data_IF_294868692308
#
_entry.id   IF_294868692308
#
_cell.length_a   1.000
_cell.length_b   1.000
_cell.length_c   1.000
_cell.angle_alpha   90.00
_cell.angle_beta   90.00
_cell.angle_gamma   90.00
#
_symmetry.space_group_name_H-M   'P 1'
#
loop_
_entity.id
_entity.type
_entity.pdbx_description
1 polymer ?
#
# COMPACT_ATOMS: atom_id res chain seq x y z
N UNK A 1 -28.26 -3.79 -31.22
CA UNK A 1 -28.22 -2.94 -30.43
C UNK A 1 -26.74 -2.50 -30.25
N UNK A 2 -26.93 -0.76 -30.38
CA UNK A 2 -25.69 -0.36 -30.71
C UNK A 2 -25.18 0.61 -29.76
N UNK A 3 -24.75 0.26 -28.61
CA UNK A 3 -24.23 1.61 -27.78
C UNK A 3 -24.16 2.79 -28.21
N UNK A 4 -23.32 2.71 -28.95
CA UNK A 4 -22.88 4.54 -29.18
C UNK A 4 -24.51 4.88 -30.14
N UNK A 5 -25.24 4.64 -30.66
CA UNK A 5 -26.11 5.12 -31.27
C UNK A 5 -27.35 5.64 -30.03
N UNK A 6 -26.95 4.86 -29.02
CA UNK A 6 -28.10 4.37 -28.13
C UNK A 6 -27.97 5.54 -26.90
N UNK A 7 -26.41 5.92 -26.74
CA UNK A 7 -25.92 6.93 -25.90
C UNK A 7 -26.14 8.07 -26.68
N UNK A 8 -25.80 8.19 -27.79
CA UNK A 8 -26.05 9.62 -28.39
C UNK A 8 -27.29 10.03 -28.61
N UNK A 9 -28.30 9.16 -28.93
CA UNK A 9 -29.73 9.21 -28.68
C UNK A 9 -30.13 9.58 -27.54
N UNK A 10 -29.69 9.21 -26.27
CA UNK A 10 -30.16 10.13 -24.74
C UNK A 10 -29.45 11.75 -24.81
N UNK A 11 -28.10 11.89 -25.14
CA UNK A 11 -27.53 12.68 -25.03
C UNK A 11 -28.18 14.05 -25.94
N UNK A 12 -28.44 13.61 -27.20
CA UNK A 12 -29.36 14.23 -28.03
C UNK A 12 -31.11 14.73 -27.31
N UNK A 13 -31.12 13.81 -26.99
CA UNK A 13 -32.31 13.83 -26.35
C UNK A 13 -33.44 13.36 -27.39
N UNK A 14 -33.36 12.63 -28.34
CA UNK A 14 -34.30 11.80 -28.77
C UNK A 14 -35.16 10.55 -28.81
N UNK A 15 -34.36 10.18 -26.86
CA UNK A 15 -35.32 9.40 -26.00
C UNK A 15 -34.70 9.48 -24.48
N UNK A 16 -35.75 9.54 -24.33
CA UNK A 16 -35.38 9.49 -22.46
C UNK A 16 -35.03 8.07 -22.10
N UNK A 17 -34.20 8.26 -20.68
CA UNK A 17 -33.27 7.27 -20.30
C UNK A 17 -34.40 6.26 -19.52
N UNK A 18 -35.67 6.44 -19.27
CA UNK A 18 -36.88 5.50 -18.87
C UNK A 18 -37.49 5.12 -19.15
N UNK A 19 -37.89 6.00 -21.09
CA UNK A 19 -38.17 4.90 -22.41
C UNK A 19 -37.05 3.71 -22.87
N UNK A 20 -35.85 4.12 -22.83
CA UNK A 20 -34.78 3.32 -23.10
C UNK A 20 -34.53 2.08 -22.31
N UNK A 21 -34.61 2.38 -20.79
CA UNK A 21 -34.48 1.39 -19.69
C UNK A 21 -35.92 0.23 -20.16
N UNK A 22 -36.89 0.90 -20.41
CA UNK A 22 -38.17 -0.33 -20.50
C UNK A 22 -38.15 -0.68 -21.97
N UNK A 23 -37.34 -0.46 -23.11
CA UNK A 23 -37.02 -0.80 -23.79
C UNK A 23 -36.13 -2.20 -23.76
N UNK A 24 -35.67 -2.59 -23.16
CA UNK A 24 -34.75 -3.48 -22.67
C UNK A 24 -35.47 -4.32 -21.93
N UNK A 25 -36.77 -3.83 -21.12
CA UNK A 25 -37.37 -4.70 -19.82
C UNK A 25 -37.62 -6.24 -20.15
N UNK A 26 -38.32 -6.62 -21.37
CA UNK A 26 -38.31 -7.89 -22.08
C UNK A 26 -37.09 -8.72 -22.13
N UNK A 27 -36.00 -8.39 -22.33
CA UNK A 27 -34.89 -9.04 -22.49
C UNK A 27 -34.11 -9.04 -21.31
N UNK A 28 -34.02 -8.51 -20.19
CA UNK A 28 -33.93 -8.96 -18.94
C UNK A 28 -34.43 -9.57 -18.01
N UNK A 29 -35.58 -9.89 -18.10
CA UNK A 29 -36.26 -11.06 -17.71
C UNK A 29 -36.69 -12.46 -18.89
N UNK A 30 -35.88 -12.47 -19.92
CA UNK A 30 -35.65 -13.83 -20.96
C UNK A 30 -35.45 -14.84 -20.53
N UNK A 31 -36.02 -15.86 -20.81
CA UNK A 31 -35.71 -17.29 -20.53
C UNK A 31 -34.58 -17.98 -20.75
N UNK A 32 -33.73 -17.21 -22.04
CA UNK A 32 -32.46 -17.51 -22.35
C UNK A 32 -31.29 -16.84 -21.54
N UNK A 33 -30.63 -16.87 -21.12
CA UNK A 33 -29.47 -16.53 -19.84
C UNK A 33 -28.54 -15.36 -21.14
N UNK A 34 -28.29 -16.01 -22.20
CA UNK A 34 -27.71 -15.47 -23.44
C UNK A 34 -28.19 -14.11 -23.88
N UNK A 35 -28.89 -13.58 -23.80
CA UNK A 35 -30.02 -12.52 -24.32
C UNK A 35 -30.58 -12.08 -22.49
N UNK A 36 -30.12 -12.03 -21.76
CA UNK A 36 -30.51 -11.32 -20.65
C UNK A 36 -28.87 -10.98 -20.36
N UNK A 37 -28.02 -11.35 -20.52
CA UNK A 37 -26.30 -11.19 -20.57
C UNK A 37 -26.16 -10.16 -21.23
N UNK A 38 -26.74 -10.49 -23.06
CA UNK A 38 -26.55 -9.53 -24.01
C UNK A 38 -27.55 -8.21 -23.21
N UNK A 39 -28.22 -8.34 -22.87
CA UNK A 39 -29.27 -7.12 -22.53
C UNK A 39 -28.21 -6.30 -21.60
N UNK A 40 -28.29 -6.56 -20.13
CA UNK A 40 -27.15 -6.17 -19.08
C UNK A 40 -26.21 -5.48 -19.24
N UNK A 41 -25.50 -6.16 -20.38
CA UNK A 41 -24.06 -5.42 -21.10
C UNK A 41 -24.67 -4.48 -21.82
N UNK A 42 -25.73 -4.79 -22.71
CA UNK A 42 -26.00 -3.31 -23.33
C UNK A 42 -26.19 -2.37 -22.40
N UNK A 43 -26.92 -2.32 -21.41
CA UNK A 43 -27.23 -1.21 -20.96
C UNK A 43 -26.11 -0.73 -20.63
N UNK A 44 -25.00 -1.66 -19.57
CA UNK A 44 -23.64 -1.29 -19.23
C UNK A 44 -22.81 -0.44 -19.95
N UNK A 45 -22.43 -1.18 -21.38
CA UNK A 45 -22.10 -0.09 -22.30
C UNK A 45 -22.22 1.16 -22.96
N UNK A 46 -24.09 1.39 -22.71
CA UNK A 46 -24.71 2.88 -23.07
C UNK A 46 -24.29 3.57 -21.69
N UNK A 47 -24.41 3.09 -20.47
CA UNK A 47 -24.02 3.86 -19.29
C UNK A 47 -22.57 4.38 -19.17
N UNK A 48 -21.54 3.63 -19.57
CA UNK A 48 -19.84 3.66 -19.64
C UNK A 48 -19.94 4.54 -20.71
N UNK A 49 -20.91 5.10 -21.38
CA UNK A 49 -20.62 5.78 -22.53
C UNK A 49 -20.88 7.43 -22.03
N UNK A 50 -22.19 7.61 -21.18
CA UNK A 50 -22.80 8.72 -20.66
C UNK A 50 -21.96 9.64 -20.04
N UNK A 51 -21.64 10.87 -20.19
CA UNK A 51 -20.72 11.64 -19.88
C UNK A 51 -21.48 11.92 -17.96
N UNK A 52 -19.88 12.28 -16.96
CA UNK A 52 -20.35 11.76 -15.71
C UNK A 52 -21.56 12.58 -14.85
N UNK A 53 -21.47 13.68 -15.45
CA UNK A 53 -22.71 14.67 -14.94
C UNK A 53 -23.96 14.07 -15.74
N UNK A 54 -24.33 13.23 -16.31
CA UNK A 54 -25.92 13.33 -17.10
C UNK A 54 -26.82 12.51 -15.83
N UNK A 55 -26.41 11.25 -15.52
CA UNK A 55 -27.36 11.01 -14.81
C UNK A 55 -27.66 11.94 -13.17
N UNK A 56 -28.92 11.78 -12.77
CA UNK A 56 -29.34 12.89 -11.13
C UNK A 56 -29.42 12.27 -10.20
N UNK A 57 -28.94 12.52 -9.35
CA UNK A 57 -28.86 12.17 -7.84
C UNK A 57 -30.07 10.76 -7.63
N UNK A 58 -31.50 10.91 -8.74
CA UNK A 58 -32.35 10.16 -8.04
C UNK A 58 -32.64 9.00 -9.40
N UNK A 59 -31.86 9.03 -10.48
CA UNK A 59 -31.69 7.92 -11.59
C UNK A 59 -30.48 6.88 -11.13
N UNK A 60 -29.53 7.14 -10.24
CA UNK A 60 -28.53 6.28 -10.10
C UNK A 60 -28.64 5.36 -8.87
N UNK A 61 -29.45 5.30 -7.86
CA UNK A 61 -29.84 4.45 -7.05
C UNK A 61 -30.80 3.74 -7.43
N UNK A 62 -31.56 3.64 -8.55
CA UNK A 62 -32.64 2.29 -8.51
C UNK A 62 -31.51 1.57 -9.85
N UNK A 63 -30.42 1.82 -10.15
CA UNK A 63 -29.64 1.49 -11.67
C UNK A 63 -28.53 0.97 -11.05
N UNK A 64 -28.22 1.70 -10.30
CA UNK A 64 -27.09 0.85 -8.98
C UNK A 64 -27.54 -0.78 -8.40
N UNK A 65 -29.03 -0.84 -7.82
CA UNK A 65 -29.58 -1.73 -7.63
C UNK A 65 -30.04 -2.80 -8.63
N UNK A 66 -30.59 -2.29 -9.68
CA UNK A 66 -30.83 -3.38 -10.73
C UNK A 66 -29.76 -4.37 -10.74
N UNK A 67 -28.18 -3.47 -10.84
CA UNK A 67 -26.93 -4.07 -10.91
C UNK A 67 -26.40 -5.05 -10.27
N UNK A 68 -26.60 -4.57 -8.79
CA UNK A 68 -26.60 -5.47 -7.69
C UNK A 68 -27.15 -6.91 -7.55
N UNK A 69 -28.53 -6.51 -7.90
CA UNK A 69 -29.25 -7.59 -8.04
C UNK A 69 -29.08 -9.03 -8.75
N UNK A 70 -28.42 -8.33 -9.86
CA UNK A 70 -27.99 -9.44 -10.72
C UNK A 70 -26.49 -10.04 -10.20
N UNK A 71 -25.63 -10.12 -9.28
CA UNK A 71 -24.80 -11.09 -9.02
C UNK A 71 -25.75 -12.33 -8.61
N UNK A 72 -26.91 -12.39 -8.00
CA UNK A 72 -27.66 -13.27 -7.49
C UNK A 72 -28.25 -14.18 -8.62
N UNK A 73 -28.32 -13.83 -9.51
CA UNK A 73 -29.05 -14.06 -11.12
C UNK A 73 -28.73 -15.49 -11.71
N UNK A 74 -27.11 -14.99 -12.59
CA UNK A 74 -26.49 -16.27 -12.65
C UNK A 74 -25.16 -15.44 -13.10
N UNK A 75 -23.81 -16.70 -13.00
CA UNK A 75 -22.57 -16.11 -12.94
C UNK A 75 -22.46 -15.18 -14.49
N UNK A 76 -22.80 -15.75 -15.81
CA UNK A 76 -22.80 -14.87 -17.09
C UNK A 76 -23.47 -13.29 -16.92
N UNK A 77 -24.34 -12.75 -15.19
CA UNK A 77 -24.55 -11.37 -15.89
C UNK A 77 -23.23 -10.97 -14.68
N UNK A 78 -22.44 -11.65 -14.22
CA UNK A 78 -21.74 -10.40 -13.33
C UNK A 78 -20.66 -9.77 -14.37
N UNK A 79 -19.81 -10.28 -14.81
CA UNK A 79 -19.24 -9.50 -15.52
C UNK A 79 -19.89 -8.01 -16.15
N UNK A 80 -21.18 -8.12 -16.70
CA UNK A 80 -21.69 -6.77 -17.57
C UNK A 80 -22.29 -6.13 -16.32
N UNK A 81 -22.74 -6.66 -14.61
CA UNK A 81 -23.05 -5.69 -13.84
C UNK A 81 -21.88 -5.09 -13.26
N UNK A 82 -20.91 -5.85 -12.66
CA UNK A 82 -19.60 -4.68 -12.40
C UNK A 82 -19.37 -3.87 -13.12
N UNK A 83 -19.47 -3.72 -14.61
CA UNK A 83 -19.44 -2.52 -15.55
C UNK A 83 -20.29 -1.86 -15.41
N UNK A 84 -21.44 -2.64 -15.26
CA UNK A 84 -23.15 -1.43 -14.54
C UNK A 84 -22.88 -0.54 -13.72
N UNK A 85 -22.02 -1.38 -12.59
CA UNK A 85 -21.85 -0.65 -11.05
C UNK A 85 -20.47 0.41 -11.63
N UNK A 86 -19.23 0.19 -12.12
CA UNK A 86 -18.43 1.01 -12.42
C UNK A 86 -18.84 2.27 -13.41
N UNK A 87 -19.87 2.25 -13.98
CA UNK A 87 -20.58 3.32 -14.35
C UNK A 87 -20.97 4.13 -13.32
N UNK A 88 -21.97 3.74 -12.89
CA UNK A 88 -22.69 4.19 -11.75
C UNK A 88 -21.86 4.99 -10.48
N UNK A 89 -20.62 4.44 -10.27
CA UNK A 89 -19.95 4.67 -9.15
C UNK A 89 -18.97 6.09 -9.78
N UNK A 90 -18.68 6.19 -10.79
CA UNK A 90 -17.95 7.24 -11.86
C UNK A 90 -18.89 8.46 -12.06
N UNK A 91 -20.13 8.51 -11.89
CA UNK A 91 -20.87 9.80 -11.66
C UNK A 91 -21.05 10.49 -11.13
N UNK A 92 -20.49 11.95 -11.40
CA UNK A 92 -20.59 13.05 -10.76
C UNK A 92 -21.60 13.27 -9.02
N UNK A 93 -23.05 13.15 -9.75
CA UNK A 93 -24.20 13.02 -8.83
C UNK A 93 -24.07 12.20 -8.19
N UNK A 94 -23.28 11.16 -7.59
CA UNK A 94 -23.64 9.77 -7.15
C UNK A 94 -23.88 10.48 -5.25
N UNK A 95 -24.58 10.13 -5.10
CA UNK A 95 -25.05 10.53 -3.19
C UNK A 95 -23.93 9.32 -2.78
N UNK A 96 -23.47 9.96 -1.26
CA UNK A 96 -23.16 8.82 -0.24
C UNK A 96 -23.54 7.68 0.33
N UNK A 97 -24.83 7.52 0.46
CA UNK A 97 -25.54 6.92 0.64
C UNK A 97 -25.67 5.18 -0.34
N UNK A 98 -25.85 6.11 -1.32
CA UNK A 98 -25.85 5.40 -2.80
C UNK A 98 -24.33 4.75 -3.02
N UNK A 99 -22.94 4.95 -2.90
CA UNK A 99 -22.12 4.53 -2.64
C UNK A 99 -21.55 3.79 -1.63
N UNK A 100 -22.30 3.99 -0.65
CA UNK A 100 -22.05 2.84 0.49
C UNK A 100 -23.09 1.29 0.19
N UNK A 101 -23.83 2.10 0.21
CA UNK A 101 -25.25 0.88 -0.58
C UNK A 101 -24.40 0.01 -1.84
N UNK A 102 -24.00 0.23 -2.72
CA UNK A 102 -23.23 -0.29 -3.93
C UNK A 102 -21.96 -0.42 -2.93
N UNK A 103 -21.01 -0.68 -2.29
CA UNK A 103 -19.84 -1.24 -1.75
C UNK A 103 -20.56 -2.50 -0.66
N UNK A 104 -21.82 -2.10 -0.08
CA UNK A 104 -21.96 -3.10 0.87
C UNK A 104 -23.02 -4.19 -0.08
N UNK A 105 -23.26 -3.75 -1.00
CA UNK A 105 -23.94 -4.87 -2.41
C UNK A 105 -22.71 -5.71 -2.97
N UNK A 106 -21.27 -4.86 -3.43
CA UNK A 106 -20.20 -5.59 -4.27
C UNK A 106 -19.30 -6.37 -3.16
N UNK A 107 -18.92 -6.62 -2.17
CA UNK A 107 -18.51 -6.84 -0.32
C UNK A 107 -19.92 -8.07 -0.49
N UNK A 108 -21.05 -8.25 -0.47
CA UNK A 108 -22.19 -9.11 -0.21
C UNK A 108 -22.23 -10.14 -1.65
N UNK A 109 -22.14 -9.75 -2.37
CA UNK A 109 -22.45 -10.14 -3.55
C UNK A 109 -21.48 -11.25 -4.39
N UNK A 110 -20.31 -10.95 -4.39
CA UNK A 110 -19.27 -12.11 -4.83
C UNK A 110 -17.77 -12.12 -3.82
N UNK A 111 -17.15 -13.20 -3.90
CA UNK A 111 -15.63 -12.76 -2.93
C UNK A 111 -15.23 -12.35 -5.08
N UNK A 112 -14.07 -11.25 -4.81
CA UNK A 112 -13.49 -10.58 -6.06
C UNK A 112 -12.06 -12.41 -6.28
N UNK A 113 -11.60 -12.82 -5.22
CA UNK A 113 -11.02 -13.65 -6.18
C UNK A 113 -11.31 -15.37 -6.66
N UNK A 114 -13.14 -15.38 -6.69
CA UNK A 114 -13.86 -16.19 -7.88
C UNK A 114 -14.14 -15.54 -8.89
N UNK A 115 -13.76 -14.61 -9.52
CA UNK A 115 -14.29 -13.42 -10.27
C UNK A 115 -12.69 -14.11 -11.39
N UNK A 116 -13.55 -13.88 -12.60
CA UNK A 116 -12.10 -13.89 -13.45
C UNK A 116 -10.87 -12.80 -13.66
N UNK A 117 -9.97 -12.47 -14.28
CA UNK A 117 -8.98 -11.29 -13.67
C UNK A 117 -9.57 -10.41 -14.27
N UNK A 118 -10.35 -10.38 -15.29
CA UNK A 118 -10.52 -9.00 -16.06
C UNK A 118 -11.51 -8.36 -15.09
N UNK A 119 -12.39 -9.15 -14.57
CA UNK A 119 -13.73 -8.69 -13.38
C UNK A 119 -13.23 -8.07 -12.44
N UNK A 120 -11.78 -9.14 -11.50
CA UNK A 120 -11.31 -8.62 -10.51
C UNK A 120 -10.65 -7.33 -10.74
N UNK A 121 -10.23 -6.65 -11.59
CA UNK A 121 -9.51 -5.97 -11.89
C UNK A 121 -11.19 -4.02 -12.06
N UNK A 122 -12.15 -4.87 -12.54
CA UNK A 122 -12.94 -3.99 -12.81
C UNK A 122 -13.56 -3.83 -11.19
N UNK A 123 -13.30 -4.63 -10.18
CA UNK A 123 -14.04 -4.79 -8.78
C UNK A 123 -13.05 -3.85 -8.01
N UNK A 124 -11.56 -4.20 -7.74
CA UNK A 124 -10.34 -3.07 -7.83
C UNK A 124 -10.94 -2.18 -7.75
N UNK A 125 -11.15 -1.35 -9.00
CA UNK A 125 -11.58 -0.01 -9.56
C UNK A 125 -12.48 0.79 -8.97
N UNK A 126 -13.53 -0.38 -8.45
CA UNK A 126 -14.98 0.54 -7.94
C UNK A 126 -14.52 0.40 -6.47
N UNK A 127 -14.03 -0.31 -5.76
CA UNK A 127 -13.33 0.11 -4.74
C UNK A 127 -12.62 1.60 -4.72
N UNK A 128 -11.50 1.41 -5.74
CA UNK A 128 -10.60 2.59 -5.41
C UNK A 128 -11.32 3.85 -6.42
N UNK A 129 -12.26 4.18 -6.72
CA UNK A 129 -13.23 4.97 -7.00
C UNK A 129 -13.92 5.24 -6.18
N UNK A 130 -14.82 4.48 -5.65
CA UNK A 130 -15.67 4.95 -4.51
C UNK A 130 -14.59 5.72 -3.20
N UNK A 131 -13.08 4.86 -2.69
CA UNK A 131 -12.34 5.86 -1.70
C UNK A 131 -12.07 7.42 -2.26
N UNK A 132 -11.78 7.74 -3.88
CA UNK A 132 -11.45 9.16 -4.56
C UNK A 132 -12.60 9.93 -4.46
N UNK A 133 -13.68 9.36 -4.81
CA UNK A 133 -15.21 9.92 -4.79
C UNK A 133 -15.30 10.38 -3.53
N UNK A 134 -14.52 10.63 -2.53
CA UNK A 134 -14.57 11.01 -1.08
C UNK A 134 -14.14 12.33 -1.61
N UNK A 135 -14.81 13.24 -1.49
CA UNK A 135 -14.62 14.74 -1.96
C UNK A 135 -13.44 15.83 -0.46
N UNK A 136 -12.16 15.25 -0.82
CA UNK A 136 -11.51 16.08 -0.76
C UNK A 136 -10.32 15.60 0.66
N UNK A 137 -9.58 14.70 0.52
CA UNK A 137 -8.53 14.64 1.48
C UNK A 137 -8.01 15.61 2.86
N UNK A 138 -9.26 15.90 3.16
CA UNK A 138 -8.96 16.46 4.64
C UNK A 138 -10.40 17.61 5.66
N UNK A 139 -11.46 16.47 5.14
CA UNK A 139 -12.25 16.81 5.85
C UNK A 139 -13.80 16.37 5.02
N UNK A 140 -14.53 15.56 6.74
CA UNK A 140 -16.06 14.94 6.49
C UNK A 140 -16.83 15.17 4.99
N UNK A 141 -16.91 13.77 4.75
CA UNK A 141 -17.66 12.88 4.03
C UNK A 141 -17.06 11.67 4.98
N UNK A 142 -17.99 11.14 5.41
CA UNK A 142 -18.11 9.91 6.39
C UNK A 142 -18.60 9.11 5.55
N UNK A 143 -17.78 8.49 4.66
CA UNK A 143 -18.32 7.23 3.71
C UNK A 143 -18.51 6.01 4.88
N UNK A 144 -17.75 5.76 5.95
CA UNK A 144 -17.46 4.39 6.94
C UNK A 144 -17.29 5.36 8.00
N UNK A 145 -18.60 5.06 9.13
CA UNK A 145 -19.08 5.68 10.43
C UNK A 145 -18.13 6.34 11.06
N UNK A 146 -18.69 7.62 11.43
CA UNK A 146 -18.58 8.23 12.98
C UNK A 146 -20.19 7.88 13.56
N UNK A 147 -20.24 7.11 14.40
CA UNK A 147 -21.33 6.78 15.17
C UNK A 147 -21.30 8.31 15.77
N UNK A 148 -22.23 9.03 15.97
CA UNK A 148 -23.13 9.94 16.09
C UNK A 148 -23.97 9.44 17.55
N UNK A 149 -23.89 9.22 18.61
CA UNK A 149 -24.31 9.48 19.66
C UNK A 149 -25.68 10.02 19.77
N UNK A 150 -26.54 9.82 18.62
CA UNK A 150 -28.02 9.82 19.07
C UNK A 150 -29.11 9.09 18.30
N UNK A 151 -30.05 8.91 19.13
CA UNK A 151 -30.78 7.47 18.28
C UNK A 151 -31.37 7.85 17.65
N UNK A 152 -30.99 8.59 15.94
CA UNK A 152 -31.38 7.93 14.93
C UNK A 152 -31.10 6.65 13.88
N UNK A 153 -31.92 5.65 14.91
CA UNK A 153 -31.71 3.94 14.13
C UNK A 153 -32.54 4.12 12.65
N UNK A 154 -31.09 4.74 11.68
CA UNK A 154 -31.85 3.90 10.42
C UNK A 154 -31.27 3.15 9.40
N UNK A 155 -29.55 3.86 9.44
CA UNK A 155 -28.78 3.86 8.22
C UNK A 155 -27.38 2.86 8.93
N UNK A 156 -27.23 1.23 8.50
CA UNK A 156 -26.01 0.54 9.02
C UNK A 156 -25.14 1.01 8.28
N UNK A 157 -24.38 2.20 8.65
CA UNK A 157 -23.23 2.90 7.81
C UNK A 157 -22.16 1.71 7.81
N UNK A 158 -21.62 1.20 6.69
CA UNK A 158 -20.05 0.72 6.54
C UNK A 158 -18.96 1.16 7.93
N UNK A 159 -18.59 0.18 8.14
CA UNK A 159 -17.64 0.89 9.62
C UNK A 159 -16.31 0.32 9.43
N UNK A 160 -15.07 1.12 9.73
CA UNK A 160 -14.10 1.28 9.86
C UNK A 160 -13.39 0.57 9.63
N UNK A 161 -13.87 -1.02 10.85
CA UNK A 161 -13.28 -2.34 10.84
C UNK A 161 -14.57 -3.00 9.64
N UNK A 162 -15.26 -2.93 9.44
CA UNK A 162 -15.80 -3.73 8.43
C UNK A 162 -15.52 -3.46 7.18
N UNK A 163 -15.21 -2.01 6.62
CA UNK A 163 -14.53 -1.85 5.29
C UNK A 163 -13.14 -2.45 5.41
N UNK A 164 -12.65 -2.03 6.29
CA UNK A 164 -10.92 -2.89 6.05
C UNK A 164 -10.94 -3.85 5.76
N UNK A 165 -11.85 -4.69 6.60
CA UNK A 165 -11.85 -6.05 6.85
C UNK A 165 -12.63 -6.71 5.15
N UNK A 166 -13.49 -6.25 4.80
CA UNK A 166 -14.14 -6.29 3.42
C UNK A 166 -12.84 -6.13 2.15
N UNK A 167 -11.81 -5.11 2.77
CA UNK A 167 -10.83 -4.88 1.69
C UNK A 167 -9.86 -6.09 2.17
N UNK A 168 -9.09 -6.57 3.13
CA UNK A 168 -8.43 -7.23 3.56
C UNK A 168 -9.06 -8.80 2.31
N UNK A 169 -10.14 -8.87 2.60
CA UNK A 169 -10.69 -10.37 2.21
C UNK A 169 -10.96 -10.13 0.37
N UNK A 170 -11.36 -9.08 -0.16
CA UNK A 170 -10.73 -8.42 -0.98
C UNK A 170 -9.75 -8.33 -2.29
N UNK A 171 -8.93 -8.61 -1.29
CA UNK A 171 -7.23 -8.63 -1.93
C UNK A 171 -6.61 -9.95 -1.38
N UNK A 172 -7.27 -10.66 -0.35
CA UNK A 172 -6.65 -12.02 -0.27
C UNK A 172 -6.25 -13.02 -1.13
N UNK A 173 -5.20 -13.59 -1.19
CA UNK A 173 -4.70 -14.65 -2.49
C UNK A 173 -4.90 -14.08 -3.73
N UNK A 174 -4.67 -12.74 -4.04
CA UNK A 174 -4.34 -12.83 -5.56
C UNK A 174 -3.00 -13.02 -6.37
N UNK A 175 -3.06 -13.62 -7.20
CA UNK A 175 -1.96 -13.82 -8.38
C UNK A 175 -1.87 -13.55 -9.37
N UNK A 176 -2.80 -12.22 -9.76
CA UNK A 176 -2.24 -12.00 -11.17
C UNK A 176 -1.31 -10.34 -10.97
N UNK A 177 -0.30 -10.16 -11.63
CA UNK A 177 0.47 -9.28 -11.41
C UNK A 177 -0.52 -7.74 -11.69
N UNK A 178 -1.19 -7.37 -12.43
CA UNK A 178 -2.43 -6.43 -12.99
C UNK A 178 -2.70 -6.19 -11.52
N UNK A 179 -3.62 -7.10 -11.07
CA UNK A 179 -4.61 -6.97 -9.79
C UNK A 179 -3.81 -6.72 -8.61
N UNK A 180 -2.90 -7.35 -8.28
CA UNK A 180 -1.72 -6.94 -7.25
C UNK A 180 -0.96 -5.67 -7.63
N UNK A 181 -0.82 -4.86 -8.52
CA UNK A 181 -0.73 -3.76 -8.77
C UNK A 181 -1.53 -2.82 -8.07
N UNK A 182 -2.99 -2.87 -8.27
CA UNK A 182 -4.10 -2.33 -7.86
C UNK A 182 -4.33 -2.35 -6.29
N UNK A 183 -4.20 -3.83 -5.95
CA UNK A 183 -4.43 -4.12 -4.63
C UNK A 183 -3.29 -3.29 -3.69
N UNK A 184 -2.01 -3.56 -4.44
CA UNK A 184 -0.78 -2.43 -3.60
C UNK A 184 -1.17 -0.53 -3.91
N UNK A 185 -2.29 -0.41 -4.32
CA UNK A 185 -2.26 0.90 -4.51
C UNK A 185 -3.54 1.04 -3.76
N UNK A 186 -4.38 0.29 -3.75
CA UNK A 186 -6.16 0.41 -2.79
C UNK A 186 -5.46 0.76 -1.60
N UNK A 187 -4.67 -0.32 -0.80
CA UNK A 187 -4.25 -0.64 0.38
C UNK A 187 -4.27 0.74 1.15
N UNK A 188 -2.90 1.23 0.37
CA UNK A 188 -2.74 2.65 1.51
C UNK A 188 -3.58 4.09 1.18
N UNK A 189 -4.43 4.18 0.24
CA UNK A 189 -5.75 4.93 0.37
C UNK A 189 -7.01 4.28 0.90
N UNK A 190 -6.99 3.07 1.45
CA UNK A 190 -8.09 2.54 2.00
C UNK A 190 -7.92 2.83 3.73
N UNK A 191 -6.58 2.88 4.00
CA UNK A 191 -5.91 3.18 5.23
C UNK A 191 -5.80 4.66 5.96
N UNK A 192 -5.81 5.40 4.20
CA UNK A 192 -5.46 6.98 4.92
C UNK A 192 -7.27 7.65 4.98
N UNK A 193 -8.07 6.83 4.68
CA UNK A 193 -9.26 7.68 4.80
C UNK A 193 -9.97 7.48 6.17
N UNK A 194 -9.05 6.57 7.16
CA UNK A 194 -8.95 6.41 8.55
C UNK A 194 -7.63 6.94 9.79
N UNK A 195 -7.50 8.09 9.21
CA UNK A 195 -6.31 8.72 9.68
C UNK A 195 -6.44 9.17 10.91
N UNK A 196 -7.44 9.90 11.45
CA UNK A 196 -7.68 9.79 12.97
C UNK A 196 -8.02 8.84 13.86
N UNK A 197 -8.42 7.57 13.19
CA UNK A 197 -8.70 6.22 14.02
C UNK A 197 -7.57 5.27 14.22
N UNK A 198 -6.85 5.56 15.13
CA UNK A 198 -5.68 4.80 14.86
C UNK A 198 -5.92 3.44 16.01
N UNK A 199 -7.24 3.03 16.89
CA UNK A 199 -7.63 2.45 17.20
C UNK A 199 -8.22 1.34 16.44
N UNK A 200 -9.10 1.50 15.48
CA UNK A 200 -9.73 0.95 14.30
C UNK A 200 -8.96 -0.04 13.17
N UNK A 201 -7.87 0.81 12.75
CA UNK A 201 -6.64 0.51 12.07
C UNK A 201 -5.95 -0.38 12.82
N UNK A 202 -5.47 -0.57 14.25
CA UNK A 202 -4.70 -1.29 14.33
C UNK A 202 -5.36 -2.81 14.99
N UNK A 203 -6.98 -2.61 14.99
CA UNK A 203 -7.73 -4.11 14.68
C UNK A 203 -7.60 -4.87 13.47
N UNK A 204 -7.15 -4.35 12.23
CA UNK A 204 -7.38 -4.52 11.04
C UNK A 204 -6.01 -4.87 10.47
N UNK A 205 -4.84 -4.18 11.55
CA UNK A 205 -3.36 -3.82 10.95
C UNK A 205 -2.83 -4.97 10.53
N UNK A 206 -2.78 -5.95 11.13
CA UNK A 206 -2.45 -7.20 11.47
C UNK A 206 -2.72 -8.43 10.09
N UNK A 207 -4.45 -8.46 10.15
CA UNK A 207 -4.89 -9.10 8.97
C UNK A 207 -4.53 -8.25 7.62
N UNK A 208 -4.28 -7.17 7.15
CA UNK A 208 -3.90 -6.15 6.30
C UNK A 208 -2.81 -6.42 6.07
N UNK A 209 -2.19 -6.34 6.94
CA UNK A 209 0.00 -6.95 6.41
C UNK A 209 0.14 -8.02 6.12
N UNK A 210 -0.81 -8.97 7.07
CA UNK A 210 -0.65 -10.82 6.30
C UNK A 210 -0.41 -10.81 5.40
N UNK A 211 -1.87 -10.17 4.64
CA UNK A 211 -2.08 -10.32 3.44
C UNK A 211 -1.33 -9.26 1.97
N UNK A 212 -0.72 -8.54 2.59
CA UNK A 212 0.40 -7.78 1.56
C UNK A 212 1.54 -8.51 1.70
N UNK A 213 1.78 -8.54 3.22
CA UNK A 213 3.70 -8.72 3.23
C UNK A 213 3.74 -10.30 3.28
N UNK A 214 2.74 -10.90 2.51
CA UNK A 214 2.98 -12.56 2.03
C UNK A 214 3.37 -12.36 0.65
N UNK A 215 3.49 -11.18 0.21
CA UNK A 215 4.10 -11.19 -1.50
C UNK A 215 5.91 -11.01 -0.88
N UNK A 216 6.20 -10.79 0.04
CA UNK A 216 7.90 -10.21 0.37
C UNK A 216 8.64 -11.28 0.28
N UNK A 217 9.50 -11.40 0.14
CA UNK A 217 10.57 -10.83 -1.02
C UNK A 217 9.46 -11.05 -2.69
N UNK A 218 10.14 -10.05 -3.94
CA UNK A 218 8.62 -10.67 -4.73
C UNK A 218 9.65 -11.06 -5.53
N UNK A 219 9.49 -12.55 -5.95
CA UNK A 219 9.78 -13.70 -6.86
C UNK A 219 9.06 -13.65 -7.90
N UNK A 220 9.13 -12.95 -8.61
CA UNK A 220 8.54 -12.67 -10.26
C UNK A 220 8.97 -13.06 -11.35
N UNK A 221 9.42 -13.69 -12.31
CA UNK A 221 9.49 -13.77 -13.77
C UNK A 221 8.01 -13.51 -14.70
N UNK A 222 8.64 -12.40 -15.47
CA UNK A 222 7.60 -12.35 -16.10
C UNK A 222 7.25 -12.97 -17.20
N UNK A 223 5.94 -13.20 -17.68
CA UNK A 223 5.89 -13.87 -18.93
C UNK A 223 5.91 -13.61 -20.42
N UNK A 224 6.76 -13.64 -21.44
CA UNK A 224 6.91 -13.29 -22.55
C UNK A 224 5.82 -12.91 -22.89
N UNK A 225 5.54 -11.78 -23.77
CA UNK A 225 4.17 -10.68 -23.83
C UNK A 225 4.75 -11.11 -25.42
N UNK A 226 3.39 -10.80 -26.19
CA UNK A 226 3.66 -10.27 -27.28
C UNK A 226 4.06 -9.41 -27.83
N UNK A 227 3.37 -8.21 -27.17
CA UNK A 227 3.08 -7.09 -27.41
C UNK A 227 3.74 -5.97 -26.17
N UNK A 228 4.79 -6.31 -25.87
CA UNK A 228 6.07 -4.94 -25.48
C UNK A 228 5.07 -4.36 -23.86
N UNK A 229 4.05 -4.57 -23.32
CA UNK A 229 4.37 -4.29 -22.15
C UNK A 229 4.02 -5.19 -21.06
N UNK A 230 5.51 -5.46 -20.82
CA UNK A 230 5.64 -6.84 -19.83
C UNK A 230 5.57 -5.96 -17.86
N UNK A 231 4.43 -6.20 -17.31
CA UNK A 231 4.78 -5.89 -15.81
C UNK A 231 5.85 -6.42 -15.38
N UNK A 232 7.36 -5.42 -14.83
CA UNK A 232 8.14 -6.34 -14.38
C UNK A 232 8.41 -6.79 -12.79
N UNK A 233 9.07 -7.38 -12.57
CA UNK A 233 9.32 -7.69 -10.72
C UNK A 233 9.46 -6.13 -10.21
N UNK A 234 10.16 -5.32 -10.70
CA UNK A 234 10.52 -3.89 -10.17
C UNK A 234 9.32 -3.30 -9.87
N UNK A 235 7.99 -3.10 -11.04
CA UNK A 235 6.81 -2.09 -10.93
C UNK A 235 5.97 -3.23 -9.82
N UNK A 236 5.93 -4.48 -9.28
CA UNK A 236 5.78 -5.03 -8.23
C UNK A 236 6.24 -4.71 -7.00
N UNK A 237 7.59 -5.05 -6.94
CA UNK A 237 8.23 -4.73 -5.78
C UNK A 237 8.26 -3.06 -5.71
N UNK A 238 8.68 -2.28 -6.13
CA UNK A 238 8.26 -0.62 -5.92
C UNK A 238 6.97 -0.21 -5.14
N UNK A 239 5.76 -1.30 -5.86
CA UNK A 239 4.62 -1.13 -5.52
C UNK A 239 4.14 -1.55 -3.91
N UNK A 240 4.99 -2.74 -3.86
CA UNK A 240 4.50 -3.72 -2.64
C UNK A 240 5.50 -2.50 -1.50
N UNK A 241 6.73 -2.08 -1.66
CA UNK A 241 6.92 -1.41 -0.62
C UNK A 241 6.97 0.15 -0.71
N UNK A 242 6.12 0.84 -1.59
CA UNK A 242 5.06 1.66 -1.02
C UNK A 242 4.06 1.83 -0.37
N UNK A 243 3.55 0.04 -0.60
CA UNK A 243 2.23 0.14 0.29
C UNK A 243 2.25 -0.55 1.43
N UNK A 244 4.05 -1.38 2.26
CA UNK A 244 3.95 -1.49 3.09
C UNK A 244 4.33 -0.47 4.29
N UNK A 245 5.65 0.48 3.31
CA UNK A 245 5.95 1.60 3.98
C UNK A 245 5.19 3.06 4.50
N UNK A 246 3.89 2.81 3.55
CA UNK A 246 3.15 4.51 4.18
C UNK A 246 2.60 4.44 5.28
N UNK A 247 1.78 3.14 5.80
CA UNK A 247 0.94 3.09 7.17
C UNK A 247 1.71 2.11 8.14
N UNK A 248 2.36 3.44 9.12
CA UNK A 248 2.88 2.82 10.26
C UNK A 248 2.29 2.08 11.00
N UNK A 249 0.83 1.45 11.04
CA UNK A 249 0.19 0.80 11.67
C UNK A 249 0.90 -0.77 11.28
N UNK A 250 1.79 -0.87 10.20
CA UNK A 250 2.24 -2.00 9.71
C UNK A 250 3.71 -2.23 10.72
N UNK A 251 4.54 -1.44 11.86
CA UNK A 251 5.72 -0.95 12.13
C UNK A 251 5.88 -1.98 12.94
N UNK A 252 5.12 -2.84 13.85
CA UNK A 252 5.18 -3.87 15.23
C UNK A 252 5.46 -5.08 13.91
N UNK A 253 4.65 -5.55 12.71
CA UNK A 253 4.90 -6.45 11.99
C UNK A 253 6.09 -6.39 10.98
N UNK A 254 6.13 -5.76 10.24
CA UNK A 254 7.15 -4.99 9.08
C UNK A 254 8.33 -4.80 9.58
N UNK A 255 8.57 -4.16 10.87
CA UNK A 255 10.14 -4.14 11.37
C UNK A 255 10.93 -5.34 11.50
N UNK A 256 10.38 -6.48 12.45
CA UNK A 256 10.58 -7.90 12.84
C UNK A 256 10.83 -8.72 11.13
N UNK A 257 9.62 -8.45 10.37
CA UNK A 257 9.95 -8.78 9.19
C UNK A 257 11.51 -8.54 7.95
N UNK A 258 11.42 -7.59 8.25
CA UNK A 258 12.70 -6.97 7.50
C UNK A 258 13.94 -7.27 8.20
N UNK A 259 14.35 -7.52 9.69
CA UNK A 259 15.28 -8.13 10.11
C UNK A 259 15.92 -9.08 10.17
N UNK A 260 14.64 -10.02 9.76
CA UNK A 260 14.85 -11.38 9.96
C UNK A 260 15.04 -11.57 8.26
N UNK A 261 14.84 -10.78 7.51
CA UNK A 261 14.67 -11.28 6.06
C UNK A 261 15.99 -10.47 5.66
N UNK A 262 16.59 -9.50 6.23
CA UNK A 262 18.03 -9.07 6.29
C UNK A 262 19.44 -9.74 7.07
N UNK A 263 18.45 -10.56 7.79
CA UNK A 263 19.63 -11.13 8.70
C UNK A 263 19.67 -12.81 7.54
N UNK A 264 18.74 -13.49 6.89
CA UNK A 264 18.47 -14.48 5.69
C UNK A 264 20.25 -14.73 4.75
N UNK A 265 20.05 -15.33 4.35
CA UNK A 265 21.36 -16.06 3.24
C UNK A 265 20.89 -15.88 1.77
N UNK A 266 19.45 -15.40 1.46
CA UNK A 266 19.05 -15.16 0.26
C UNK A 266 19.62 -13.42 -0.14
N UNK A 267 20.74 -13.49 -0.88
CA UNK A 267 21.29 -11.75 -1.27
C UNK A 267 19.91 -11.02 -1.96
N UNK A 268 18.86 -11.20 -2.66
CA UNK A 268 18.37 -10.80 -3.08
C UNK A 268 17.11 -10.42 -1.81
N UNK A 269 16.62 -10.85 -0.99
CA UNK A 269 16.33 -10.50 0.34
C UNK A 269 16.67 -9.69 1.25
N UNK A 270 18.14 -9.87 1.18
CA UNK A 270 18.48 -9.01 1.73
C UNK A 270 18.55 -7.57 1.42
N UNK A 271 18.68 -7.11 0.46
CA UNK A 271 19.07 -6.07 0.07
C UNK A 271 17.10 -5.48 -0.77
N UNK A 272 16.49 -6.08 -1.14
CA UNK A 272 14.79 -5.74 -0.56
C UNK A 272 14.33 -5.24 0.33
N UNK A 273 14.99 -5.87 1.30
CA UNK A 273 14.55 -5.85 3.22
C UNK A 273 15.32 -4.11 3.39
N UNK A 274 16.40 -4.05 2.91
CA UNK A 274 17.36 -2.66 3.27
C UNK A 274 16.50 -1.87 2.62
N UNK A 275 16.24 -2.15 1.07
CA UNK A 275 15.62 -1.27 0.17
C UNK A 275 14.24 -0.64 1.07
N UNK A 276 13.18 -1.83 1.91
CA UNK A 276 12.21 -1.33 2.59
C UNK A 276 12.55 -0.35 3.90
N UNK A 277 13.26 -1.00 4.26
CA UNK A 277 13.61 -0.50 5.72
C UNK A 277 14.16 0.80 5.42
N UNK A 278 14.62 1.23 4.32
CA UNK A 278 15.06 2.83 4.37
C UNK A 278 13.86 3.53 3.52
N UNK A 279 12.87 3.18 2.92
CA UNK A 279 11.58 3.23 2.34
C UNK A 279 10.38 3.98 3.46
N UNK A 280 10.64 2.71 4.57
CA UNK A 280 9.63 3.25 6.12
C UNK A 280 10.11 4.35 6.96
N UNK A 281 11.19 4.35 6.77
CA UNK A 281 12.35 5.77 7.80
C UNK A 281 12.28 6.90 7.39
N UNK A 282 11.51 7.16 5.53
CA UNK A 282 11.80 8.11 4.60
C UNK A 282 10.30 8.16 4.88
N UNK A 283 9.08 7.48 5.14
CA UNK A 283 7.66 7.41 5.43
C UNK A 283 7.49 7.48 6.97
N UNK A 284 8.27 8.44 7.39
CA UNK A 284 8.03 8.54 8.75
C UNK A 284 7.81 7.57 9.68
N UNK A 285 8.63 6.58 9.54
CA UNK A 285 8.77 5.77 10.87
C UNK A 285 9.92 6.43 11.71
N UNK A 286 9.39 6.67 12.56
CA UNK A 286 10.71 7.53 13.80
C UNK A 286 11.07 6.83 14.95
N UNK A 287 11.45 7.97 15.69
CA UNK A 287 12.07 7.06 17.26
C UNK A 287 10.62 6.09 17.99
N UNK A 288 9.77 6.29 17.97
CA UNK A 288 9.13 5.10 18.87
C UNK A 288 8.73 3.91 17.99
N UNK A 289 8.91 4.05 16.67
CA UNK A 289 8.91 2.84 15.82
C UNK A 289 10.11 1.99 15.73
N UNK A 290 10.81 2.59 15.81
CA UNK A 290 11.84 2.16 15.18
C UNK A 290 13.48 1.89 16.42
N UNK A 291 13.29 2.96 17.39
CA UNK A 291 13.57 2.39 18.38
C UNK A 291 14.04 1.21 18.97
N UNK A 292 12.48 0.05 19.62
CA UNK A 292 12.60 -0.98 19.93
C UNK A 292 13.41 -1.93 19.08
N UNK A 293 13.73 -1.67 18.08
CA UNK A 293 14.56 -2.77 17.05
C UNK A 293 15.97 -2.45 16.99
N UNK A 294 16.78 -1.36 17.37
CA UNK A 294 17.92 -0.95 17.14
C UNK A 294 19.18 -1.96 17.57
N UNK A 295 18.92 -2.45 18.09
CA UNK A 295 19.96 -3.57 19.00
C UNK A 295 20.27 -4.68 17.47
N UNK A 296 19.20 -5.22 16.79
CA UNK A 296 19.03 -6.17 15.81
C UNK A 296 19.35 -5.52 14.80
N UNK A 297 18.72 -4.29 14.51
CA UNK A 297 18.87 -3.80 13.00
C UNK A 297 20.72 -3.60 13.38
N UNK A 298 21.15 -2.83 14.20
CA UNK A 298 23.14 -2.51 14.46
C UNK A 298 23.55 -4.46 14.07
N UNK A 299 23.10 -5.45 14.42
CA UNK A 299 23.81 -6.59 14.20
C UNK A 299 23.31 -7.09 12.80
N UNK A 300 22.36 -6.98 12.55
CA UNK A 300 22.20 -7.04 10.95
C UNK A 300 22.98 -6.32 9.95
N UNK A 301 23.15 -5.22 10.16
CA UNK A 301 23.81 -3.90 9.62
C UNK A 301 25.76 -4.39 9.90
N UNK A 302 25.87 -4.75 10.84
CA UNK A 302 27.36 -5.17 11.02
C UNK A 302 27.78 -6.74 10.26
N UNK A 303 26.54 -7.33 10.47
CA UNK A 303 26.95 -8.76 9.67
C UNK A 303 27.13 -8.42 8.19
N UNK A 304 26.06 -8.17 7.65
CA UNK A 304 26.35 -7.67 6.47
C UNK A 304 27.38 -6.47 5.73
N UNK A 305 27.74 -5.67 6.73
CA UNK A 305 29.22 -4.98 6.07
C UNK A 305 30.23 -6.26 6.20
N UNK A 306 30.28 -7.36 6.73
CA UNK A 306 31.56 -8.15 7.29
C UNK A 306 31.46 -9.02 5.77
N UNK A 307 30.38 -9.18 4.26
CA UNK A 307 30.24 -10.15 3.52
C UNK A 307 30.99 -9.40 2.34
N UNK A 308 32.22 -10.05 2.67
CA UNK A 308 33.36 -9.24 1.20
C UNK A 308 32.65 -9.41 -0.04
N UNK A 309 32.02 -10.10 -0.68
CA UNK A 309 31.31 -10.76 -1.70
C UNK A 309 30.62 -10.29 -2.66
N UNK A 310 29.78 -9.79 -1.59
CA UNK A 310 28.55 -8.46 -1.96
C UNK A 310 28.96 -7.06 -1.82
N UNK A 311 29.56 -6.65 -2.61
CA UNK A 311 29.71 -4.79 -2.48
C UNK A 311 28.47 -4.26 -2.63
N UNK A 312 27.55 -4.10 -3.08
CA UNK A 312 26.25 -3.63 -3.35
C UNK A 312 25.26 -3.74 -1.96
N UNK A 313 25.46 -5.07 -1.18
CA UNK A 313 24.80 -4.98 0.03
C UNK A 313 25.48 -4.16 1.10
N UNK A 314 26.72 -4.11 1.49
CA UNK A 314 27.32 -2.97 1.77
C UNK A 314 26.75 -1.43 1.72
N UNK A 315 26.69 -1.20 0.37
CA UNK A 315 26.40 0.44 0.36
C UNK A 315 24.89 0.54 0.51
N UNK A 316 23.79 -0.65 0.08
CA UNK A 316 22.81 -0.22 0.75
C UNK A 316 22.33 -0.54 2.26
N UNK A 317 23.31 -1.52 3.07
CA UNK A 317 23.65 -1.36 3.98
C UNK A 317 23.68 -0.11 5.23
N UNK A 318 24.75 0.66 4.40
CA UNK A 318 24.89 2.45 4.64
C UNK A 318 23.94 3.35 5.11
N UNK A 319 23.33 2.58 3.55
CA UNK A 319 22.14 3.64 3.23
C UNK A 319 20.98 3.84 4.45
N UNK A 320 20.77 2.29 4.77
CA UNK A 320 19.51 1.85 5.87
C UNK A 320 20.47 2.13 7.15
N UNK A 321 21.53 2.54 7.55
CA UNK A 321 22.06 2.83 8.43
C UNK A 321 22.13 4.23 8.66
N UNK A 322 22.01 5.24 7.35
CA UNK A 322 21.71 6.58 7.48
C UNK A 322 19.96 6.66 8.03
N UNK A 323 19.52 6.00 6.91
CA UNK A 323 18.09 6.49 7.61
C UNK A 323 17.56 6.31 8.77
N UNK A 324 18.11 5.06 9.22
CA UNK A 324 17.85 4.64 10.90
C UNK A 324 17.91 5.89 11.47
N UNK A 325 19.66 6.21 11.77
CA UNK A 325 19.91 7.49 12.18
C UNK A 325 19.24 8.51 12.16
N UNK A 326 18.50 8.95 11.04
CA UNK A 326 17.78 10.25 10.98
C UNK A 326 16.77 10.27 11.51
N UNK A 327 15.57 8.89 11.38
CA UNK A 327 14.57 7.96 11.69
C UNK A 327 14.52 8.14 13.31
N UNK A 328 15.73 7.72 14.11
CA UNK A 328 15.69 7.93 15.39
C UNK A 328 15.79 9.02 16.24
N UNK A 329 16.33 10.48 15.33
CA UNK A 329 16.36 11.64 15.72
C UNK A 329 14.84 12.40 15.61
N UNK A 330 14.01 11.50 15.51
CA UNK A 330 12.44 12.31 15.20
C UNK A 330 11.63 11.68 15.73
N UNK A 331 10.66 12.33 16.19
CA UNK A 331 9.84 11.83 16.98
C UNK A 331 9.83 11.63 18.45
N UNK A 332 8.96 11.63 19.24
CA UNK A 332 8.52 11.63 20.70
C UNK A 332 9.71 10.33 21.09
N UNK A 333 11.00 10.65 21.80
CA UNK A 333 12.04 9.52 22.02
C UNK A 333 11.04 8.34 22.61
N UNK A 334 11.33 7.39 22.55
CA UNK A 334 10.94 6.29 23.48
C UNK A 334 11.98 5.76 24.42
N UNK A 335 13.63 5.83 23.39
CA UNK A 335 15.20 5.48 23.83
C UNK A 335 16.11 7.17 22.98
N UNK A 336 16.70 7.62 23.54
CA UNK A 336 17.51 8.72 23.76
C UNK A 336 18.56 8.43 22.47
N UNK A 337 18.57 9.09 21.22
CA UNK A 337 19.24 8.83 20.09
C UNK A 337 20.29 8.79 19.98
N UNK A 338 20.87 9.26 21.67
CA UNK A 338 22.43 9.62 21.91
C UNK A 338 22.59 8.00 21.65
N UNK A 339 21.92 6.63 22.52
CA UNK A 339 22.28 5.64 22.48
C UNK A 339 22.43 4.71 21.39
N UNK A 340 22.13 5.48 20.14
CA UNK A 340 22.46 4.48 19.41
C UNK A 340 23.46 5.26 18.69
N UNK A 341 23.92 6.09 18.67
CA UNK A 341 25.44 7.22 18.27
C UNK A 341 26.37 6.30 19.21
N UNK A 342 26.25 6.38 20.66
CA UNK A 342 27.39 5.68 21.48
C UNK A 342 27.19 4.03 21.02
N UNK A 343 26.60 3.42 20.91
CA UNK A 343 26.90 2.14 20.13
C UNK A 343 27.70 2.23 18.99
N UNK A 344 27.50 2.99 17.99
CA UNK A 344 28.11 3.14 16.71
C UNK A 344 29.47 3.10 17.43
N UNK A 345 29.85 4.97 17.97
CA UNK A 345 31.25 5.18 18.70
C UNK A 345 32.08 3.88 19.56
N UNK A 346 31.18 3.44 20.13
CA UNK A 346 31.86 2.28 20.91
C UNK A 346 32.40 0.83 19.90
N UNK A 347 31.40 0.44 18.98
CA UNK A 347 32.27 -0.59 18.05
C UNK A 347 32.98 0.11 17.18
N UNK A 348 33.49 0.98 16.78
CA UNK A 348 34.27 1.60 16.24
C UNK A 348 35.56 1.71 16.90
N UNK A 349 35.32 2.45 18.61
CA UNK A 349 36.56 2.94 19.24
C UNK A 349 36.93 1.16 19.75
N UNK A 350 36.18 0.45 19.62
CA UNK A 350 36.77 -0.95 20.34
C UNK A 350 37.82 -2.06 19.33
N UNK A 351 37.18 -2.09 18.17
CA UNK A 351 38.17 -1.98 16.44
C UNK A 351 38.87 -0.77 16.13
N UNK A 352 39.34 -0.25 17.00
CA UNK A 352 40.31 0.99 17.13
C UNK A 352 41.34 0.34 17.99
N UNK A 353 41.39 -0.11 18.92
CA UNK A 353 42.13 -0.33 20.24
C UNK A 353 42.51 -1.47 19.89
N UNK A 354 41.66 -2.88 18.90
CA UNK A 354 42.22 -4.13 18.83
C UNK A 354 43.17 -3.70 17.50
N UNK A 355 42.88 -3.31 16.32
CA UNK A 355 43.73 -2.73 15.26
C UNK A 355 44.98 -2.14 15.01
N UNK A 356 46.13 -3.03 14.93
CA UNK A 356 47.29 -2.51 14.55
C UNK A 356 47.28 -1.24 13.62
N UNK A 357 46.54 -2.12 12.38
CA UNK A 357 46.03 -0.50 11.16
C UNK A 357 44.93 -0.21 11.29
N UNK A 358 43.99 0.62 10.99
CA UNK A 358 43.14 1.71 10.45
C UNK A 358 42.95 1.29 8.70
N UNK A 359 41.94 0.20 8.56
CA UNK A 359 42.00 0.36 6.55
C UNK A 359 40.62 1.01 7.19
N UNK A 360 40.45 2.34 5.84
CA UNK A 360 39.83 3.07 5.44
C UNK A 360 38.45 2.38 4.98
N UNK A 361 38.95 1.14 4.38
CA UNK A 361 37.72 -0.13 3.89
C UNK A 361 36.54 -0.72 5.28
N UNK A 362 37.52 -0.55 6.62
CA UNK A 362 36.98 -1.03 7.96
C UNK A 362 35.55 -0.61 7.41
N UNK A 363 34.69 -2.35 8.02
CA UNK A 363 33.19 -1.73 8.18
C UNK A 363 32.52 -0.42 9.07
N UNK A 364 33.32 -0.69 10.20
CA UNK A 364 33.08 0.04 11.68
C UNK A 364 33.56 1.50 11.31
N UNK A 365 34.87 1.81 10.61
CA UNK A 365 35.04 2.98 10.13
C UNK A 365 34.03 3.93 9.35
N UNK A 366 33.58 2.81 8.13
CA UNK A 366 32.38 3.38 7.12
C UNK A 366 31.02 3.50 7.23
N UNK A 367 30.64 2.80 8.94
CA UNK A 367 29.48 2.71 9.43
C UNK A 367 29.42 4.12 10.34
N UNK A 368 30.97 4.50 10.98
CA UNK A 368 30.86 5.99 11.63
C UNK A 368 30.87 7.07 10.60
N UNK A 369 31.26 6.96 9.64
CA UNK A 369 31.13 7.84 8.34
C UNK A 369 30.00 8.52 8.67
N UNK A 370 29.21 7.12 8.03
CA UNK A 370 27.83 7.25 7.10
C UNK A 370 26.61 8.26 8.39
N UNK A 371 27.46 7.36 9.71
CA UNK A 371 26.03 7.97 10.98
C UNK A 371 26.51 9.48 10.72
N UNK A 372 27.73 9.90 11.09
CA UNK A 372 28.30 11.31 11.18
C UNK A 372 27.60 12.36 9.73
N UNK A 373 28.07 12.23 8.94
CA UNK A 373 27.41 12.49 7.40
C UNK A 373 25.96 12.52 7.38
N UNK A 374 25.13 11.70 7.89
CA UNK A 374 23.78 11.76 7.46
C UNK A 374 22.96 12.23 8.92
N UNK A 375 23.65 12.84 9.44
CA UNK A 375 22.69 13.83 11.00
C UNK A 375 23.99 14.43 11.48
N UNK A 376 23.72 16.01 11.48
CA UNK A 376 24.28 17.23 12.60
C UNK A 376 24.15 16.54 14.01
N UNK A 377 23.43 16.04 14.29
CA UNK A 377 22.89 15.64 15.72
C UNK A 377 24.12 14.87 16.25
N UNK A 378 23.74 13.55 15.60
CA UNK A 378 25.31 12.73 15.24
C UNK A 378 26.52 12.91 15.59
N UNK A 379 26.23 13.97 14.44
CA UNK A 379 28.36 14.43 14.60
C UNK A 379 28.17 15.17 15.86
N UNK A 380 27.26 16.22 16.16
CA UNK A 380 27.65 16.56 17.72
C UNK A 380 28.22 16.34 18.65
N UNK A 381 27.08 14.70 18.80
CA UNK A 381 27.45 14.43 19.94
C UNK A 381 28.46 13.30 20.14
N UNK A 382 28.86 13.20 18.70
CA UNK A 382 30.21 12.29 18.67
C UNK A 382 31.63 13.03 18.48
N UNK A 383 31.53 14.25 17.79
CA UNK A 383 32.95 15.31 17.60
C UNK A 383 33.70 15.08 18.62
N UNK A 384 33.73 15.23 20.04
CA UNK A 384 34.93 15.40 20.87
C UNK A 384 35.71 14.20 21.13
N UNK A 385 34.50 13.13 20.99
CA UNK A 385 34.94 11.45 21.38
C UNK A 385 35.78 10.77 20.11
N UNK A 386 35.46 10.86 19.38
CA UNK A 386 36.27 10.61 17.84
C UNK A 386 36.88 11.50 17.52
N UNK A 387 37.48 12.80 18.00
CA UNK A 387 38.66 13.73 17.92
C UNK A 387 39.67 13.21 19.05
N UNK A 388 39.04 12.80 19.87
CA UNK A 388 40.57 12.47 21.05
C UNK A 388 40.76 11.02 20.74
N UNK A 389 40.16 10.05 19.89
CA UNK A 389 40.57 8.92 20.01
C UNK A 389 41.46 8.82 18.69
N UNK A 390 40.99 9.41 17.16
CA UNK A 390 41.89 9.95 16.53
C UNK A 390 43.15 10.20 17.02
N UNK A 391 42.94 11.38 17.60
CA UNK A 391 44.49 12.27 18.14
C UNK A 391 45.58 10.86 19.26
N UNK A 392 44.86 10.57 20.21
CA UNK A 392 45.57 9.57 20.62
C UNK A 392 46.43 8.72 19.87
N UNK A 393 45.70 7.46 18.92
CA UNK A 393 46.29 6.74 17.90
C UNK A 393 47.41 7.37 17.00
N UNK A 394 47.05 8.56 16.82
CA UNK A 394 48.47 9.60 15.90
C UNK A 394 49.80 9.30 16.96
N UNK A 395 49.57 9.82 18.38
CA UNK A 395 50.24 10.08 19.78
C UNK A 395 50.93 8.33 19.33
N UNK A 396 49.88 7.45 19.57
CA UNK A 396 50.91 6.19 19.77
C UNK A 396 51.67 5.66 18.50
N UNK A 397 50.84 5.72 17.93
CA UNK A 397 51.60 5.88 16.50
C UNK A 397 52.96 5.94 16.23
N UNK A 398 53.30 7.28 16.60
CA UNK A 398 54.28 8.02 16.89
C UNK A 398 55.12 7.19 17.55
N UNK A 399 54.82 7.04 18.70
CA UNK A 399 55.72 6.55 20.20
C UNK A 399 56.10 5.26 19.55
N UNK A 400 56.04 4.31 18.37
CA UNK A 400 56.12 3.18 18.12
C UNK A 400 57.47 2.90 16.92
N UNK A 401 57.35 4.35 16.79
CA UNK A 401 58.20 4.37 15.38
C UNK A 401 59.95 5.05 15.76
N UNK A 402 59.97 5.51 17.21
CA UNK A 402 61.48 5.81 18.09
C UNK A 402 61.39 4.50 18.56
#
# INVERSE_FOLDING_TARGET
MDPQHDADALLERRTKLDIFIASLEPKFVDTREDVRSAAVNHLADVLQRLPFEFLSPREIPPIAQFFLAKFTDSSALIAPSLRGLSAMIRMENVTEETVEHLLQGLFQGHLCQQLRQSDRSVYLEILDTAILKHPQGRGKICVILVLLPTECQRVRRLGPIVFLSNVVTSIGGERDPRCLLQAFELVPKALDLFQDQTSEKAIVAEDLFEVVACYFPIDFTPAPAADGGTITREDLKSRLEFCLSHNKEFAEFLLPMLLEKAGSDLLAAKLDSLDLLVACCEAGYDNPLVSPYMEEMMDICRQNMLLIYAPQLADRTLDAIAAVTRALEKGSPVYPPTQWHQEIFNAWDSHVKDSKFLSPSSANLRILRTVLGASTIAAEHLKHQVSSQAFGKRRRSFKIRE
#
